data_IF_155029255044
#
_entry.id   IF_155029255044
#
_cell.length_a   1.000
_cell.length_b   1.000
_cell.length_c   1.000
_cell.angle_alpha   90.00
_cell.angle_beta   90.00
_cell.angle_gamma   90.00
#
_symmetry.space_group_name_H-M   'P 1'
#
loop_
_entity.id
_entity.type
_entity.pdbx_description
1 polymer ?
#
# COMPACT_ATOMS: atom_id res chain seq x y z
N UNK A 1 -22.06 -7.36 -1.33
CA UNK A 1 -21.09 -6.65 -1.85
C UNK A 1 -21.00 -7.95 -2.52
N UNK A 2 -20.19 -8.18 -3.97
CA UNK A 2 -20.21 -9.22 -4.76
C UNK A 2 -18.64 -9.83 -4.20
N UNK A 3 -18.17 -10.53 -5.24
CA UNK A 3 -16.78 -10.93 -5.08
C UNK A 3 -15.99 -9.85 -4.77
N UNK A 4 -15.19 -10.10 -3.94
CA UNK A 4 -13.65 -9.07 -4.24
C UNK A 4 -12.37 -10.21 -3.75
N UNK A 5 -11.56 -9.76 -4.27
CA UNK A 5 -10.20 -10.76 -3.87
C UNK A 5 -9.53 -10.43 -2.66
N UNK A 6 -8.49 -10.71 -2.10
CA UNK A 6 -7.95 -10.67 -1.21
C UNK A 6 -7.38 -9.02 -1.22
N UNK A 7 -7.27 -8.53 -0.03
CA UNK A 7 -5.93 -7.35 -0.38
C UNK A 7 -4.62 -8.02 -0.20
N UNK A 8 -3.49 -7.84 -1.38
CA UNK A 8 -2.62 -8.57 -1.82
C UNK A 8 -2.53 -7.54 -3.10
N UNK A 9 -0.81 -7.26 -3.19
CA UNK A 9 -0.24 -6.93 -4.60
C UNK A 9 -0.48 -5.16 -4.44
N UNK A 10 -0.68 -4.89 -3.31
CA UNK A 10 -1.20 -3.72 -3.14
C UNK A 10 -2.05 -2.65 -4.03
N UNK A 11 -2.71 -3.28 -4.32
CA UNK A 11 -4.10 -2.73 -4.89
C UNK A 11 -5.47 -2.17 -4.63
N UNK A 12 -5.74 -2.22 -3.48
CA UNK A 12 -6.65 -1.51 -2.85
C UNK A 12 -7.07 -0.78 -4.02
N UNK A 13 -6.88 0.87 -3.43
CA UNK A 13 -6.66 1.90 -3.73
C UNK A 13 -7.25 2.28 -4.90
N UNK A 14 -6.27 1.52 -5.74
CA UNK A 14 -6.60 1.72 -7.74
C UNK A 14 -7.92 1.17 -7.93
N UNK A 15 -7.88 -0.39 -7.49
CA UNK A 15 -8.70 -1.39 -7.86
C UNK A 15 -10.53 -0.92 -7.20
N UNK A 16 -10.58 -0.86 -5.94
CA UNK A 16 -11.85 -0.65 -5.08
C UNK A 16 -12.11 0.68 -5.07
N UNK A 17 -11.18 1.86 -5.54
CA UNK A 17 -11.34 3.56 -5.83
C UNK A 17 -11.94 3.37 -6.92
N UNK A 18 -11.54 2.82 -7.97
CA UNK A 18 -12.09 2.70 -9.33
C UNK A 18 -13.61 2.83 -9.35
N UNK A 19 -13.89 1.01 -8.81
CA UNK A 19 -14.85 1.02 -8.65
C UNK A 19 -16.18 1.30 -7.86
N UNK A 20 -15.72 2.34 -6.87
CA UNK A 20 -16.36 3.07 -6.18
C UNK A 20 -16.57 4.81 -7.01
N UNK A 21 -15.45 4.83 -7.60
CA UNK A 21 -16.32 6.19 -8.91
C UNK A 21 -16.85 5.84 -9.84
N UNK A 22 -16.63 4.68 -10.36
CA UNK A 22 -17.75 4.54 -11.35
C UNK A 22 -19.50 3.47 -11.12
N UNK A 23 -19.66 3.59 -9.64
CA UNK A 23 -20.44 3.22 -8.83
C UNK A 23 -21.47 4.80 -8.89
N UNK A 24 -20.44 5.01 -8.09
CA UNK A 24 -21.09 6.63 -8.16
C UNK A 24 -21.45 7.20 -9.12
N UNK A 25 -20.86 7.29 -10.53
CA UNK A 25 -21.15 7.69 -11.74
C UNK A 25 -22.77 7.40 -12.11
N UNK A 26 -22.18 5.87 -11.90
CA UNK A 26 -23.68 4.83 -12.48
C UNK A 26 -24.94 5.69 -12.02
N UNK A 27 -24.54 5.92 -10.73
CA UNK A 27 -26.02 6.47 -9.34
C UNK A 27 -26.16 7.53 -10.23
N UNK A 28 -25.13 8.96 -10.76
CA UNK A 28 -25.25 10.19 -11.47
C UNK A 28 -25.99 10.10 -12.33
N UNK A 29 -25.32 8.72 -13.19
CA UNK A 29 -26.24 8.68 -14.71
C UNK A 29 -27.84 8.25 -14.22
N UNK A 30 -28.48 7.39 -13.65
CA UNK A 30 -29.58 7.23 -13.25
C UNK A 30 -30.27 8.07 -12.31
N UNK A 31 -29.73 9.42 -11.79
CA UNK A 31 -30.42 10.13 -11.20
C UNK A 31 -31.05 11.75 -12.81
N UNK A 32 -29.68 11.57 -13.50
CA UNK A 32 -30.05 11.87 -15.11
C UNK A 32 -31.20 11.91 -15.79
N UNK A 33 -30.86 10.19 -16.01
CA UNK A 33 -32.47 9.18 -16.51
C UNK A 33 -33.96 9.54 -15.68
N UNK A 34 -33.70 9.57 -14.21
CA UNK A 34 -34.96 9.63 -13.61
C UNK A 34 -35.72 11.16 -13.80
N UNK A 35 -34.67 12.09 -13.89
CA UNK A 35 -35.63 13.47 -14.26
C UNK A 35 -35.74 13.69 -15.83
N UNK A 36 -34.91 13.23 -16.54
CA UNK A 36 -35.01 13.01 -18.46
C UNK A 36 -36.68 12.19 -18.13
N UNK A 37 -36.87 11.66 -17.49
CA UNK A 37 -38.22 11.19 -17.32
C UNK A 37 -39.64 11.69 -16.92
N UNK A 38 -39.00 12.38 -15.44
CA UNK A 38 -39.76 13.36 -15.16
C UNK A 38 -40.17 14.72 -16.25
N UNK A 39 -39.07 15.07 -16.89
CA UNK A 39 -39.44 16.31 -17.83
C UNK A 39 -39.98 15.70 -19.44
N UNK A 40 -40.00 14.33 -19.42
CA UNK A 40 -40.23 13.88 -21.04
C UNK A 40 -38.78 14.11 -21.88
N UNK A 41 -37.96 14.40 -21.86
CA UNK A 41 -37.09 14.61 -22.15
C UNK A 41 -36.20 13.08 -22.94
N UNK A 42 -35.10 13.39 -23.79
CA UNK A 42 -33.50 12.37 -23.57
C UNK A 42 -32.98 12.37 -22.64
N UNK A 43 -32.35 11.52 -21.75
CA UNK A 43 -31.27 11.61 -20.55
C UNK A 43 -29.86 12.29 -21.57
N UNK A 44 -29.95 11.98 -22.31
CA UNK A 44 -28.81 12.90 -23.24
C UNK A 44 -28.44 14.87 -22.69
N UNK A 45 -29.83 14.66 -23.08
CA UNK A 45 -30.52 16.53 -22.60
C UNK A 45 -30.22 16.38 -21.08
N UNK A 46 -30.03 15.79 -20.26
CA UNK A 46 -29.78 16.25 -18.79
C UNK A 46 -28.35 16.12 -18.05
N UNK A 47 -27.69 17.26 -17.73
CA UNK A 47 -26.70 16.88 -16.88
C UNK A 47 -26.68 17.16 -15.09
N UNK A 48 -25.82 16.41 -14.36
CA UNK A 48 -25.88 16.40 -13.22
C UNK A 48 -24.97 17.72 -12.27
N UNK A 49 -25.34 18.56 -11.50
CA UNK A 49 -24.57 19.95 -11.44
C UNK A 49 -24.69 20.46 -10.35
N UNK A 50 -24.15 19.92 -9.53
CA UNK A 50 -24.15 21.28 -7.70
C UNK A 50 -25.58 20.64 -7.10
N UNK A 51 -25.36 19.20 -7.23
CA UNK A 51 -26.26 18.13 -6.89
C UNK A 51 -28.01 18.38 -6.94
N UNK A 52 -27.72 19.13 -8.27
CA UNK A 52 -29.05 19.02 -9.32
C UNK A 52 -28.81 18.32 -10.03
N UNK A 53 -30.36 17.70 -10.97
CA UNK A 53 -30.25 17.83 -12.15
C UNK A 53 -30.68 19.03 -12.94
N UNK A 54 -30.28 19.29 -14.17
CA UNK A 54 -30.36 20.24 -15.15
C UNK A 54 -30.15 20.37 -16.75
N UNK A 55 -31.42 20.80 -17.33
CA UNK A 55 -31.06 20.80 -18.90
C UNK A 55 -29.64 21.38 -19.31
N UNK A 56 -28.65 19.97 -20.23
CA UNK A 56 -27.73 20.28 -20.11
C UNK A 56 -27.38 21.29 -21.70
N UNK A 57 -28.80 22.42 -22.51
CA UNK A 57 -28.73 23.35 -22.99
C UNK A 57 -30.19 24.09 -22.72
N UNK A 58 -30.12 25.16 -23.50
CA UNK A 58 -31.45 25.67 -23.37
C UNK A 58 -32.29 25.20 -24.63
N UNK A 59 -31.59 24.63 -25.48
CA UNK A 59 -32.52 23.59 -26.59
C UNK A 59 -33.36 22.62 -26.02
N UNK A 60 -33.10 22.24 -25.09
CA UNK A 60 -33.64 20.85 -23.74
C UNK A 60 -34.78 21.20 -23.81
N UNK A 61 -35.36 22.53 -23.21
CA UNK A 61 -36.60 23.10 -22.70
C UNK A 61 -35.87 23.84 -21.50
N UNK A 62 -37.28 24.55 -20.68
CA UNK A 62 -37.16 25.88 -19.94
C UNK A 62 -37.47 24.79 -18.69
N UNK A 63 -36.81 24.16 -17.68
CA UNK A 63 -36.72 23.19 -17.12
C UNK A 63 -36.36 23.41 -15.19
N UNK A 64 -37.72 23.68 -14.21
CA UNK A 64 -36.64 24.05 -13.37
C UNK A 64 -35.71 23.32 -12.80
N UNK A 65 -34.75 23.48 -11.95
CA UNK A 65 -33.44 22.39 -11.68
C UNK A 65 -34.37 21.36 -10.24
N UNK A 66 -34.01 19.86 -10.81
CA UNK A 66 -34.28 19.16 -9.83
C UNK A 66 -33.47 18.77 -9.21
N UNK A 67 -33.78 18.84 -7.33
CA UNK A 67 -32.71 18.13 -6.32
C UNK A 67 -32.56 16.63 -5.96
N UNK A 68 -31.44 16.43 -5.47
CA UNK A 68 -31.35 15.03 -5.06
C UNK A 68 -32.61 14.89 -3.92
N UNK A 69 -33.27 15.62 -3.64
CA UNK A 69 -34.31 15.38 -2.67
C UNK A 69 -35.52 15.45 -3.59
N UNK A 70 -35.84 16.13 -4.14
CA UNK A 70 -37.12 15.96 -5.22
C UNK A 70 -36.90 15.11 -6.09
N UNK A 71 -35.93 14.55 -7.06
CA UNK A 71 -35.82 13.43 -7.45
C UNK A 71 -36.16 11.86 -6.53
N UNK A 72 -35.26 11.92 -5.29
CA UNK A 72 -35.61 10.84 -4.45
C UNK A 72 -37.17 10.82 -3.94
N UNK A 73 -37.88 11.82 -3.58
CA UNK A 73 -39.22 11.96 -3.41
C UNK A 73 -40.16 11.41 -4.76
N UNK A 74 -39.88 11.32 -5.83
CA UNK A 74 -40.22 10.93 -6.84
C UNK A 74 -39.75 9.63 -7.51
N UNK A 75 -39.23 8.75 -6.69
CA UNK A 75 -38.74 8.05 -7.06
C UNK A 75 -39.40 6.45 -7.38
N UNK A 76 -40.54 6.45 -6.54
CA UNK A 76 -41.51 5.13 -6.53
C UNK A 76 -42.54 5.33 -7.63
N UNK A 77 -42.55 6.75 -8.28
CA UNK A 77 -42.86 7.17 -9.40
C UNK A 77 -42.05 6.67 -10.99
N UNK A 78 -40.60 6.92 -10.35
CA UNK A 78 -39.88 6.74 -12.10
C UNK A 78 -38.94 5.80 -12.07
N UNK A 79 -39.12 4.75 -11.30
CA UNK A 79 -38.74 3.31 -11.52
C UNK A 79 -37.90 2.95 -9.94
N UNK A 80 -38.25 3.67 -9.00
CA UNK A 80 -38.32 3.00 -7.33
C UNK A 80 -36.55 3.79 -6.91
N UNK A 81 -35.91 2.88 -6.23
CA UNK A 81 -34.67 3.16 -5.19
C UNK A 81 -33.49 3.35 -6.56
N UNK A 82 -32.45 4.51 -6.39
CA UNK A 82 -31.77 4.47 -6.90
C UNK A 82 -30.35 3.70 -6.32
N UNK A 83 -29.43 2.94 -7.20
CA UNK A 83 -28.26 2.24 -6.79
C UNK A 83 -27.13 1.92 -7.34
N UNK A 84 -26.49 2.98 -7.67
CA UNK A 84 -25.02 2.73 -8.71
C UNK A 84 -24.31 1.54 -8.35
N UNK A 85 -23.95 1.13 -9.20
CA UNK A 85 -23.38 -0.73 -9.68
C UNK A 85 -22.29 -0.71 -10.29
N UNK A 86 -20.75 -1.20 -10.01
CA UNK A 86 -20.00 -1.16 -10.90
C UNK A 86 -19.12 -2.54 -10.25
N UNK A 87 -18.30 -2.88 -11.60
CA UNK A 87 -17.66 -4.71 -10.94
C UNK A 87 -16.75 -4.01 -12.16
N UNK A 88 -15.40 -4.05 -11.93
CA UNK A 88 -13.91 -3.46 -12.30
C UNK A 88 -12.36 -4.69 -11.91
N UNK A 89 -12.56 -5.25 -13.44
CA UNK A 89 -11.20 -6.08 -13.27
C UNK A 89 -10.21 -5.55 -13.85
N UNK A 90 -9.50 -4.40 -12.97
CA UNK A 90 -8.32 -3.11 -14.01
C UNK A 90 -7.29 -4.06 -13.87
N UNK A 91 -6.57 -4.37 -15.17
CA UNK A 91 -5.57 -4.90 -16.10
C UNK A 91 -4.47 -3.77 -15.90
N UNK A 92 -2.84 -4.41 -15.86
CA UNK A 92 -1.78 -3.30 -15.58
C UNK A 92 -0.55 -4.05 -14.99
N UNK A 93 0.22 -3.84 -15.49
CA UNK A 93 1.73 -3.67 -14.33
C UNK A 93 2.02 -2.36 -14.15
N UNK A 94 2.25 -2.45 -12.57
CA UNK A 94 2.56 -1.11 -12.01
C UNK A 94 3.45 -1.54 -11.15
N UNK A 95 5.14 -1.67 -11.81
CA UNK A 95 6.07 -2.44 -10.96
C UNK A 95 6.73 -1.01 -10.17
N UNK A 96 7.34 -1.16 -8.51
CA UNK A 96 7.63 -0.41 -7.57
C UNK A 96 8.64 -0.22 -7.54
N UNK A 97 9.38 0.37 -6.96
CA UNK A 97 10.72 1.15 -7.26
C UNK A 97 10.96 1.35 -5.75
N UNK A 98 12.35 1.26 -5.26
CA UNK A 98 12.65 1.55 -3.77
C UNK A 98 14.05 1.22 -3.62
N UNK A 99 14.88 2.63 -3.15
CA UNK A 99 16.04 2.36 -2.74
C UNK A 99 15.78 2.98 -1.07
N UNK A 100 16.90 1.51 -0.14
CA UNK A 100 16.85 2.33 1.08
C UNK A 100 18.56 2.23 1.54
N UNK A 101 18.32 3.51 2.32
CA UNK A 101 19.92 3.92 2.87
C UNK A 101 19.48 3.31 4.52
N UNK A 102 20.62 2.26 4.70
CA UNK A 102 20.78 1.82 6.52
C UNK A 102 22.27 1.89 6.71
N UNK A 103 22.28 2.86 8.15
CA UNK A 103 23.29 3.02 8.65
C UNK A 103 23.16 2.12 10.14
N UNK A 104 24.57 1.63 10.34
CA UNK A 104 24.07 0.45 11.80
C UNK A 104 25.71 0.83 12.55
N UNK A 105 25.60 0.14 13.71
CA UNK A 105 26.45 0.00 14.60
C UNK A 105 25.74 -1.41 15.03
N UNK A 106 27.59 -2.57 14.64
CA UNK A 106 28.15 -3.86 14.74
C UNK A 106 28.86 -3.34 16.41
N UNK A 107 27.76 -4.75 17.41
CA UNK A 107 29.17 -4.92 18.98
C UNK A 107 29.62 -6.07 17.94
N UNK A 108 31.22 -6.30 18.06
CA UNK A 108 31.79 -7.48 17.48
C UNK A 108 31.78 -8.40 18.70
N UNK A 109 31.67 -8.11 19.67
CA UNK A 109 31.37 -9.31 21.18
C UNK A 109 30.22 -9.97 21.38
N UNK A 110 29.26 -9.40 20.71
CA UNK A 110 28.08 -9.91 20.76
C UNK A 110 26.99 -9.68 19.50
N UNK A 111 27.82 -9.63 18.56
CA UNK A 111 26.78 -9.91 17.17
C UNK A 111 26.26 -8.78 17.11
N UNK A 112 25.43 -8.09 17.76
CA UNK A 112 24.05 -7.37 18.48
C UNK A 112 24.13 -5.92 17.09
N UNK A 113 23.45 -6.38 16.21
CA UNK A 113 23.29 -4.96 15.30
C UNK A 113 22.63 -3.75 15.76
N UNK A 114 22.80 -2.40 15.63
CA UNK A 114 21.59 -1.59 15.78
C UNK A 114 21.57 -0.68 15.34
N UNK A 115 20.63 -0.48 14.39
CA UNK A 115 20.53 0.78 13.31
C UNK A 115 19.91 2.36 13.80
N UNK A 116 20.94 2.85 13.43
CA UNK A 116 21.32 3.99 13.79
C UNK A 116 20.46 5.27 12.79
N UNK A 117 20.67 4.95 11.51
CA UNK A 117 19.63 5.66 10.57
C UNK A 117 18.92 4.98 9.92
N UNK A 118 17.59 4.82 9.35
CA UNK A 118 16.74 4.69 8.08
C UNK A 118 16.31 5.15 7.41
N UNK A 119 17.12 5.30 5.77
CA UNK A 119 16.04 6.26 4.53
C UNK A 119 15.37 5.32 4.10
N UNK A 120 14.14 5.61 3.68
CA UNK A 120 13.17 4.71 3.02
C UNK A 120 12.88 5.83 1.89
N UNK A 121 13.50 5.40 0.38
CA UNK A 121 13.00 6.04 -0.64
C UNK A 121 12.22 5.11 -1.86
N UNK A 122 10.91 5.68 -2.09
CA UNK A 122 10.16 4.86 -2.99
C UNK A 122 9.19 6.01 -4.08
N UNK A 123 9.43 5.32 -5.15
CA UNK A 123 7.98 5.65 -6.16
C UNK A 123 7.04 4.97 -5.82
N UNK A 124 5.80 6.34 -5.33
CA UNK A 124 4.49 5.80 -5.12
C UNK A 124 3.56 6.30 -6.32
N UNK A 125 3.92 6.80 -7.51
CA UNK A 125 3.41 7.24 -8.55
C UNK A 125 2.61 8.52 -7.79
N UNK A 126 1.64 8.43 -7.91
CA UNK A 126 0.73 9.61 -7.23
C UNK A 126 0.21 9.54 -5.99
N UNK A 127 0.70 10.19 -4.72
CA UNK A 127 0.61 9.63 -3.41
C UNK A 127 -1.03 10.16 -3.15
N UNK A 128 -1.55 9.59 -3.30
CA UNK A 128 -3.27 10.35 -3.25
C UNK A 128 -3.84 10.76 -1.86
N UNK A 129 -3.02 10.33 -0.83
CA UNK A 129 -3.39 10.30 0.84
C UNK A 129 -1.68 10.22 1.45
N UNK A 130 -0.68 11.43 1.48
CA UNK A 130 0.52 11.31 1.92
C UNK A 130 0.64 10.82 2.93
N UNK A 131 0.00 10.87 4.09
CA UNK A 131 0.13 10.67 5.34
C UNK A 131 -0.05 9.14 5.86
N UNK A 132 -0.65 8.79 5.13
CA UNK A 132 -1.16 7.58 4.50
C UNK A 132 -0.05 6.18 4.18
N UNK A 133 0.70 7.52 2.64
CA UNK A 133 1.70 6.11 2.13
C UNK A 133 3.05 6.88 3.11
N UNK A 134 2.74 7.28 3.47
CA UNK A 134 4.36 7.70 4.56
C UNK A 134 4.00 6.67 5.60
N UNK A 135 3.27 6.37 6.43
CA UNK A 135 2.83 5.28 7.40
C UNK A 135 2.71 3.50 6.92
N UNK A 136 2.84 3.44 5.30
CA UNK A 136 2.67 2.22 4.97
C UNK A 136 4.46 2.05 4.60
N UNK A 137 5.13 3.10 4.09
CA UNK A 137 6.64 3.26 4.05
C UNK A 137 7.22 2.58 5.20
N UNK A 138 7.05 3.34 6.37
CA UNK A 138 7.66 2.92 7.44
C UNK A 138 7.46 1.18 8.06
N UNK A 139 5.70 1.67 7.59
CA UNK A 139 5.46 -0.17 8.41
C UNK A 139 5.81 -1.54 7.81
N UNK A 140 5.96 -1.08 6.48
CA UNK A 140 7.04 -2.01 6.26
C UNK A 140 8.29 -2.25 6.02
N UNK A 141 9.13 -0.87 5.77
CA UNK A 141 10.61 -0.99 6.21
C UNK A 141 10.86 -1.86 7.47
N UNK A 142 9.75 -1.32 8.43
CA UNK A 142 10.12 -1.96 9.75
C UNK A 142 10.10 -3.72 9.77
N UNK A 143 8.92 -3.73 9.09
CA UNK A 143 8.93 -5.71 9.11
C UNK A 143 10.00 -6.10 8.26
N UNK A 144 10.61 -5.35 7.30
CA UNK A 144 11.73 -6.05 6.26
C UNK A 144 12.64 -6.18 7.44
N UNK A 145 12.85 -5.02 8.43
CA UNK A 145 14.11 -4.84 9.00
C UNK A 145 14.02 -6.54 10.44
N UNK A 146 12.90 -6.43 10.95
CA UNK A 146 12.12 -7.20 11.66
C UNK A 146 13.12 -8.76 11.06
N UNK A 147 12.62 -9.09 9.42
CA UNK A 147 12.66 -10.55 8.58
C UNK A 147 14.60 -10.20 8.54
N UNK A 148 15.55 -9.02 8.70
CA UNK A 148 16.54 -9.29 8.31
C UNK A 148 17.18 -9.34 9.21
N UNK A 149 17.02 -8.79 10.90
CA UNK A 149 17.53 -9.28 11.80
C UNK A 149 16.71 -10.02 13.08
N UNK A 150 15.75 -10.47 13.06
CA UNK A 150 14.77 -10.99 14.55
C UNK A 150 13.86 -12.41 14.31
N UNK A 151 12.94 -12.40 13.19
CA UNK A 151 12.16 -13.08 12.93
C UNK A 151 12.60 -13.87 12.48
N UNK A 152 12.55 -15.30 12.79
CA UNK A 152 12.66 -17.15 12.44
C UNK A 152 11.57 -17.69 12.93
N UNK A 153 11.18 -18.55 11.89
CA UNK A 153 10.14 -19.64 12.64
C UNK A 153 11.28 -20.42 13.03
N UNK A 154 10.90 -21.38 14.44
CA UNK A 154 12.19 -21.93 14.62
C UNK A 154 11.21 -23.57 15.25
N UNK A 155 11.63 -24.77 14.24
CA UNK A 155 11.18 -26.05 14.11
C UNK A 155 11.76 -26.99 14.85
N UNK A 156 11.26 -27.73 15.78
CA UNK A 156 12.28 -28.56 16.38
C UNK A 156 12.12 -29.68 15.74
N UNK A 157 12.57 -30.85 16.05
CA UNK A 157 12.94 -32.40 15.51
C UNK A 157 11.68 -32.94 15.09
N UNK A 158 10.59 -32.44 15.23
CA UNK A 158 9.31 -32.94 15.75
C UNK A 158 8.34 -32.64 14.03
N UNK A 159 9.24 -31.22 13.83
CA UNK A 159 8.14 -30.50 12.95
C UNK A 159 7.15 -29.86 13.63
N UNK A 160 7.06 -29.13 14.88
CA UNK A 160 6.39 -27.99 16.12
C UNK A 160 7.27 -26.80 15.99
N UNK A 161 6.44 -25.95 15.71
CA UNK A 161 6.88 -24.41 16.36
C UNK A 161 7.24 -24.25 17.53
N UNK A 162 8.29 -24.02 17.81
CA UNK A 162 9.07 -24.10 19.20
C UNK A 162 8.53 -22.13 19.88
N UNK A 163 8.34 -21.08 18.54
CA UNK A 163 8.50 -20.16 19.10
C UNK A 163 7.19 -19.36 18.64
N UNK A 164 6.08 -19.63 18.88
CA UNK A 164 4.46 -19.66 18.15
C UNK A 164 4.06 -18.13 18.72
N UNK A 165 4.85 -17.82 20.27
CA UNK A 165 3.83 -16.44 20.69
C UNK A 165 4.42 -15.80 20.17
N UNK A 166 3.88 -14.19 20.94
CA UNK A 166 4.42 -13.17 20.69
C UNK A 166 5.19 -12.44 21.99
N UNK A 167 5.73 -13.78 22.66
CA UNK A 167 7.23 -13.61 23.78
C UNK A 167 8.34 -14.31 23.13
N UNK A 168 8.58 -14.81 22.00
CA UNK A 168 9.68 -15.68 21.44
C UNK A 168 9.32 -15.40 19.65
N UNK A 169 8.18 -15.44 19.34
CA UNK A 169 8.34 -14.90 18.28
C UNK A 169 8.77 -13.13 18.00
N UNK A 170 10.03 -13.07 17.52
CA UNK A 170 10.91 -11.78 17.78
C UNK A 170 10.20 -10.25 16.58
N UNK A 171 9.32 -9.59 16.79
CA UNK A 171 8.53 -8.78 15.87
C UNK A 171 9.18 -7.28 16.48
N UNK A 172 9.86 -6.72 15.47
CA UNK A 172 10.84 -5.23 15.85
C UNK A 172 9.59 -4.70 17.28
N UNK A 173 10.00 -4.27 18.15
CA UNK A 173 8.82 -2.74 18.64
C UNK A 173 9.70 -1.20 18.73
N UNK A 174 9.22 -0.40 18.99
CA UNK A 174 9.05 0.36 18.77
C UNK A 174 10.88 1.24 19.63
N UNK A 175 11.50 0.60 20.29
CA UNK A 175 12.94 0.70 20.98
C UNK A 175 14.09 0.25 19.74
N UNK A 176 13.93 -0.51 19.51
CA UNK A 176 14.74 -1.27 18.50
C UNK A 176 15.10 -0.65 17.13
N UNK A 177 13.78 0.35 16.72
CA UNK A 177 14.05 1.13 14.90
C UNK A 177 14.06 2.37 15.88
N UNK A 178 15.33 3.22 15.08
CA UNK A 178 14.78 4.56 14.97
C UNK A 178 13.60 4.92 14.18
N UNK A 179 13.70 6.39 13.84
CA UNK A 179 12.16 7.09 13.69
C UNK A 179 12.86 6.61 11.82
N UNK A 180 11.92 6.32 11.24
CA UNK A 180 12.52 5.83 9.69
C UNK A 180 11.84 7.02 8.82
N UNK A 181 13.00 7.62 7.84
CA UNK A 181 12.62 8.88 6.87
C UNK A 181 11.98 8.35 5.75
N UNK A 182 10.74 8.38 5.19
CA UNK A 182 10.28 7.68 3.94
C UNK A 182 10.11 9.06 3.45
N UNK A 183 11.02 8.84 2.30
CA UNK A 183 11.15 9.85 1.08
C UNK A 183 10.36 9.15 -0.42
N UNK A 184 8.56 10.17 -0.42
CA UNK A 184 8.30 9.82 -1.36
C UNK A 184 8.67 10.53 -3.16
N UNK A 185 8.46 9.54 -3.90
CA UNK A 185 9.03 10.04 -4.68
C UNK A 185 7.54 9.64 -5.85
N UNK A 186 7.16 10.57 -6.36
CA UNK A 186 5.90 10.62 -7.64
C UNK A 186 6.10 10.75 -8.83
N UNK A 187 5.99 9.35 -9.45
CA UNK A 187 6.35 9.38 -10.83
C UNK A 187 4.90 8.72 -11.31
N UNK A 188 3.63 8.92 -12.00
CA UNK A 188 2.82 8.79 -12.03
C UNK A 188 2.94 7.65 -13.40
N UNK A 189 1.62 6.63 -12.79
CA UNK A 189 1.91 5.53 -14.06
C UNK A 189 0.64 5.68 -14.67
N UNK A 190 0.71 5.95 -15.74
CA UNK A 190 -0.42 5.77 -16.67
C UNK A 190 -1.20 4.76 -16.95
N UNK A 191 -0.75 3.49 -16.39
CA UNK A 191 -1.19 2.45 -16.53
C UNK A 191 -2.24 1.93 -15.52
N UNK A 192 -2.04 2.44 -14.39
CA UNK A 192 -2.98 2.83 -13.22
C UNK A 192 -3.73 3.74 -13.30
N UNK A 193 -5.46 3.25 -12.62
CA UNK A 193 -6.38 4.70 -12.61
C UNK A 193 -5.34 5.56 -11.42
N UNK A 194 -5.66 6.86 -11.34
CA UNK A 194 -4.97 7.55 -10.39
C UNK A 194 -3.57 7.99 -10.82
N UNK A 195 -2.61 7.09 -11.85
CA UNK A 195 -1.30 7.85 -11.88
C UNK A 195 -0.69 6.90 -10.54
N UNK A 196 -1.29 6.10 -9.50
CA UNK A 196 -0.71 4.97 -8.59
C UNK A 196 0.37 4.09 -8.96
N UNK A 197 1.11 3.93 -7.61
CA UNK A 197 1.62 2.77 -7.66
C UNK A 197 1.71 2.14 -6.00
N UNK A 198 1.55 0.82 -6.64
CA UNK A 198 1.31 0.03 -5.22
C UNK A 198 2.56 -0.07 -4.15
N UNK A 199 2.21 0.55 -2.52
CA UNK A 199 2.80 1.21 -1.49
C UNK A 199 2.85 -0.16 -0.20
N UNK A 200 1.77 -0.64 -0.18
CA UNK A 200 1.40 -1.35 0.69
C UNK A 200 2.82 -2.26 1.28
N UNK A 201 3.12 -3.33 0.11
CA UNK A 201 4.33 -4.13 0.04
C UNK A 201 5.46 -3.61 -0.10
N UNK A 202 5.52 -2.67 -1.35
CA UNK A 202 7.29 -2.81 -1.67
C UNK A 202 7.79 -2.35 -0.97
N UNK A 203 7.48 -1.57 0.70
CA UNK A 203 8.82 -0.99 1.29
C UNK A 203 9.50 -2.52 2.15
N UNK A 204 8.60 -3.47 2.24
CA UNK A 204 9.33 -4.64 3.24
C UNK A 204 10.64 -5.26 1.93
N UNK A 205 10.73 -5.37 1.19
CA UNK A 205 11.54 -5.51 -0.04
C UNK A 205 13.12 -5.70 0.21
N UNK A 206 13.53 -4.00 -0.11
CA UNK A 206 14.89 -3.76 0.17
C UNK A 206 15.42 -3.90 1.22
N UNK A 207 14.57 -3.60 2.87
CA UNK A 207 15.32 -3.52 3.81
C UNK A 207 16.86 -4.84 4.15
N UNK A 208 15.68 -5.72 3.80
CA UNK A 208 16.67 -7.01 3.87
C UNK A 208 18.66 -7.43 3.43
N UNK A 209 18.11 -6.64 2.40
CA UNK A 209 19.45 -6.25 1.61
C UNK A 209 20.42 -5.17 1.39
N UNK A 210 19.36 -3.98 2.54
CA UNK A 210 19.80 -2.71 2.66
C UNK A 210 20.55 -2.92 4.16
N UNK A 211 20.01 -3.87 4.94
CA UNK A 211 20.91 -3.93 6.61
C UNK A 211 22.05 -4.83 5.74
N UNK A 212 21.74 -6.07 5.37
CA UNK A 212 23.39 -7.00 4.97
C UNK A 212 24.02 -6.38 4.44
N UNK A 213 23.83 -5.16 3.14
CA UNK A 213 25.01 -4.30 3.13
C UNK A 213 25.62 -3.74 3.84
N UNK A 214 25.08 -2.62 4.87
CA UNK A 214 25.57 -1.76 6.21
C UNK A 214 26.36 -3.10 6.82
N UNK A 215 26.01 -3.97 7.14
CA UNK A 215 26.77 -4.75 8.31
C UNK A 215 28.04 -5.46 7.48
N UNK A 216 28.01 -6.08 6.17
CA UNK A 216 29.05 -5.97 5.57
C UNK A 216 30.18 -4.66 5.50
N UNK A 217 29.52 -3.49 5.30
CA UNK A 217 30.67 -2.36 5.23
C UNK A 217 31.03 -2.03 6.53
N UNK A 218 30.11 -2.42 7.73
CA UNK A 218 31.03 -2.16 9.31
C UNK A 218 31.90 -3.04 9.27
N UNK A 219 31.73 -4.52 9.07
CA UNK A 219 32.36 -5.72 9.45
C UNK A 219 33.21 -6.22 8.18
N UNK A 220 33.29 -6.07 7.22
CA UNK A 220 33.89 -6.80 6.08
C UNK A 220 33.49 -8.38 6.20
N UNK A 221 31.99 -8.92 6.85
CA UNK A 221 31.27 -10.00 6.64
C UNK A 221 30.28 -10.10 5.99
N UNK A 222 30.00 -10.66 5.03
CA UNK A 222 29.02 -10.99 4.01
C UNK A 222 28.03 -12.00 4.41
N UNK A 223 26.78 -11.48 5.06
CA UNK A 223 25.73 -12.41 5.60
C UNK A 223 25.19 -12.28 4.54
N UNK A 224 24.88 -14.03 3.88
CA UNK A 224 24.06 -14.70 3.44
C UNK A 224 22.37 -15.24 3.55
N UNK A 225 22.43 -15.04 4.52
CA UNK A 225 20.99 -16.13 5.01
C UNK A 225 20.60 -14.82 6.31
N UNK A 226 19.06 -15.23 5.90
CA UNK A 226 18.59 -14.54 6.98
C UNK A 226 17.76 -15.22 8.64
N UNK A 227 17.18 -14.80 8.98
CA UNK A 227 17.69 -13.75 9.91
C UNK A 227 19.57 -13.52 10.64
N UNK A 228 19.92 -12.50 10.25
CA UNK A 228 21.28 -11.91 10.62
C UNK A 228 21.04 -11.52 11.99
N UNK A 229 20.56 -12.74 12.83
CA UNK A 229 20.86 -12.71 14.33
C UNK A 229 22.17 -12.63 14.97
N UNK A 230 22.18 -11.95 16.42
CA UNK A 230 23.28 -12.13 16.93
C UNK A 230 24.19 -13.23 16.93
N UNK A 231 23.59 -14.15 17.25
CA UNK A 231 24.28 -15.33 17.35
C UNK A 231 25.34 -16.09 16.19
N UNK A 232 24.03 -15.44 14.97
CA UNK A 232 24.51 -16.13 13.31
C UNK A 232 25.68 -15.14 13.40
N UNK A 233 25.24 -13.65 13.38
CA UNK A 233 26.17 -12.90 13.02
C UNK A 233 27.75 -12.91 13.79
N UNK A 234 27.26 -13.21 15.23
CA UNK A 234 29.07 -13.35 15.94
C UNK A 234 29.70 -14.78 15.16
N UNK A 235 29.17 -15.66 14.98
CA UNK A 235 29.55 -16.89 14.11
C UNK A 235 30.51 -16.30 13.37
N UNK A 236 29.95 -15.84 12.36
CA UNK A 236 30.57 -15.59 10.93
C UNK A 236 31.74 -14.79 11.39
N UNK A 237 31.69 -13.51 12.14
CA UNK A 237 33.21 -12.56 12.65
C UNK A 237 33.60 -13.72 13.50
N UNK A 238 33.46 -14.55 14.18
CA UNK A 238 34.81 -15.24 14.49
C UNK A 238 35.27 -16.33 13.61
N UNK A 239 34.86 -16.82 12.63
CA UNK A 239 35.21 -17.71 11.64
C UNK A 239 36.15 -17.13 10.31
N UNK A 240 35.64 -15.37 10.88
CA UNK A 240 36.61 -14.43 9.48
C UNK A 240 37.97 -13.91 10.37
N UNK A 241 37.93 -13.95 11.89
CA UNK A 241 38.83 -13.90 13.09
C UNK A 241 39.89 -14.51 12.41
N UNK A 242 39.23 -15.89 12.39
CA UNK A 242 40.02 -17.17 12.33
C UNK A 242 41.07 -17.71 11.35
N UNK A 243 40.29 -17.41 9.82
CA UNK A 243 40.86 -16.83 8.56
C UNK A 243 42.26 -15.77 8.30
N UNK A 244 41.57 -15.06 8.84
CA UNK A 244 42.40 -13.83 9.11
C UNK A 244 43.92 -14.04 9.74
N UNK A 245 43.63 -14.92 10.99
CA UNK A 245 44.72 -14.83 11.73
C UNK A 245 45.82 -15.98 11.03
N UNK A 246 44.75 -17.13 10.43
CA UNK A 246 45.87 -18.14 9.96
C UNK A 246 46.34 -17.91 8.22
N UNK A 247 46.59 -16.93 7.74
CA UNK A 247 46.66 -15.96 6.52
C UNK A 247 48.64 -15.19 6.83
#
# INVERSE_FOLDING_TARGET
>A
IGYNFLTGGSRVTFATGLAVVEAAKDAVRQLCERAAKIWEVDAEGVIWENGHAKPASTNVGDFEPLSLANLAAQAPKTGGPICGHNAQNVQGAGPGFATHICDVEVDPETGSVSILRYTAIQDVGRAIHPSYVEGQIQGGAAQGIGWALNEEYIYNSKGQLDNPGFLDYRIPVASDLPMIDAVMVEVPNDRHPYGVRGVGEVPIVPPMAAVANAIENATGVRMSALPMSPPRLLAALDQADIKEAAE
#
